data_IF_604205633855
#
_entry.id   IF_604205633855
#
_cell.length_a   1.000
_cell.length_b   1.000
_cell.length_c   1.000
_cell.angle_alpha   90.00
_cell.angle_beta   90.00
_cell.angle_gamma   90.00
#
_symmetry.space_group_name_H-M   'P 1'
#
loop_
_entity.id
_entity.type
_entity.pdbx_description
1 polymer ?
#
# COMPACT_ATOMS: atom_id res chain seq x y z
N UNK A 1 -14.42 -8.72 -11.60
CA UNK A 1 -14.90 -7.62 -11.24
C UNK A 1 -13.87 -6.08 -12.08
N UNK A 2 -12.59 -6.49 -11.33
CA UNK A 2 -11.61 -5.81 -12.12
C UNK A 2 -11.54 -6.15 -13.53
N UNK A 3 -11.40 -6.79 -14.35
CA UNK A 3 -11.65 -6.55 -15.62
C UNK A 3 -12.79 -6.07 -16.10
N UNK A 4 -14.30 -5.74 -16.08
CA UNK A 4 -14.93 -5.24 -16.47
C UNK A 4 -14.58 -3.92 -16.09
N UNK A 5 -14.23 -3.10 -15.13
CA UNK A 5 -13.55 -2.13 -14.45
C UNK A 5 -12.70 -1.52 -15.95
N UNK A 6 -11.43 -2.67 -15.60
CA UNK A 6 -9.86 -2.19 -16.44
C UNK A 6 -10.80 -1.83 -18.46
N UNK A 7 -11.79 -2.53 -18.63
CA UNK A 7 -12.27 -2.72 -19.73
C UNK A 7 -12.68 -0.99 -20.35
N UNK A 8 -13.24 -0.22 -19.03
CA UNK A 8 -14.01 1.29 -19.13
C UNK A 8 -12.70 1.88 -18.83
N UNK A 9 -12.00 1.54 -17.86
CA UNK A 9 -10.86 2.77 -17.78
C UNK A 9 -9.70 1.98 -16.88
N UNK A 10 -8.57 1.88 -17.82
CA UNK A 10 -7.27 0.72 -17.24
C UNK A 10 -6.54 1.49 -15.85
N UNK A 11 -6.46 3.20 -15.89
CA UNK A 11 -6.31 4.26 -15.26
C UNK A 11 -6.81 3.29 -13.30
N UNK A 12 -7.95 3.59 -13.72
CA UNK A 12 -9.02 3.42 -12.43
C UNK A 12 -8.73 2.27 -11.97
N UNK A 13 -8.87 1.17 -12.70
CA UNK A 13 -8.64 -0.22 -12.42
C UNK A 13 -7.11 -0.52 -11.54
N UNK A 14 -6.36 0.35 -12.42
CA UNK A 14 -5.38 0.04 -11.45
C UNK A 14 -5.20 0.87 -10.07
N UNK A 15 -5.53 1.70 -9.87
CA UNK A 15 -5.60 2.66 -9.01
C UNK A 15 -6.47 1.99 -7.70
N UNK A 16 -7.68 0.80 -8.27
CA UNK A 16 -8.16 -0.08 -7.48
C UNK A 16 -7.74 -0.88 -6.97
N UNK A 17 -6.54 -1.71 -7.69
CA UNK A 17 -5.58 -2.82 -7.54
C UNK A 17 -4.43 -2.02 -6.51
N UNK A 18 -3.96 -1.18 -6.26
CA UNK A 18 -3.01 -0.35 -5.91
C UNK A 18 -3.54 -0.78 -4.26
N UNK A 19 -4.39 0.17 -4.28
CA UNK A 19 -5.92 0.39 -3.22
C UNK A 19 -5.71 -0.80 -2.37
N UNK A 20 -6.04 -2.39 -3.29
CA UNK A 20 -6.36 -3.55 -2.48
C UNK A 20 -5.19 -3.54 -2.01
N UNK A 21 -3.79 -3.62 -2.85
CA UNK A 21 -2.59 -4.23 -2.03
C UNK A 21 -2.05 -3.24 -0.71
N UNK A 22 -2.73 -2.08 -0.56
CA UNK A 22 -2.86 -1.92 0.58
C UNK A 22 -3.36 -2.49 1.45
N UNK A 23 -4.42 -2.99 0.94
CA UNK A 23 -5.59 -3.19 2.15
C UNK A 23 -5.47 -4.65 2.78
N UNK A 24 -5.09 -5.63 1.43
CA UNK A 24 -4.38 -6.75 2.07
C UNK A 24 -3.27 -6.80 3.00
N UNK A 25 -2.12 -6.18 2.55
CA UNK A 25 -1.47 -6.26 3.52
C UNK A 25 -1.25 -5.76 5.04
N UNK A 26 -2.42 -4.76 5.54
CA UNK A 26 -2.55 -4.40 6.38
C UNK A 26 -3.62 -5.77 6.91
N UNK A 27 -4.52 -6.50 6.32
CA UNK A 27 -5.42 -7.62 6.72
C UNK A 27 -4.38 -8.74 6.99
N UNK A 28 -3.45 -9.00 6.04
CA UNK A 28 -2.61 -10.32 6.03
C UNK A 28 -1.50 -10.24 7.52
N UNK A 29 -0.77 -8.84 7.58
CA UNK A 29 0.24 -8.75 8.48
C UNK A 29 0.14 -8.27 9.60
N UNK A 30 -0.88 -7.00 9.39
CA UNK A 30 -1.13 -5.82 10.60
C UNK A 30 -1.64 -6.57 11.84
N UNK A 31 -1.44 -6.43 13.12
CA UNK A 31 -1.84 -6.52 14.48
C UNK A 31 -3.11 -6.03 14.48
N UNK A 32 -3.83 -6.41 15.65
CA UNK A 32 -5.14 -6.10 15.97
C UNK A 32 -5.32 -4.55 16.10
N UNK A 33 -4.13 -3.88 16.72
CA UNK A 33 -4.89 -2.46 16.83
C UNK A 33 -4.57 -1.75 15.59
N UNK A 34 -3.48 -2.12 14.47
CA UNK A 34 -3.63 -1.86 13.16
C UNK A 34 -4.53 -2.14 12.27
N UNK A 35 -5.10 -3.17 12.29
CA UNK A 35 -6.50 -3.89 11.48
C UNK A 35 -7.33 -2.68 11.73
N UNK A 36 -7.73 -2.45 13.10
CA UNK A 36 -8.84 -1.75 13.78
C UNK A 36 -8.78 -0.07 13.55
N UNK A 37 -7.53 0.56 12.96
CA UNK A 37 -6.79 1.52 13.04
C UNK A 37 -7.48 2.09 11.55
N UNK A 38 -6.77 1.01 10.83
CA UNK A 38 -6.72 1.52 9.41
C UNK A 38 -7.26 0.83 8.15
N UNK A 39 -8.54 -0.37 8.61
CA UNK A 39 -9.05 -0.66 7.99
C UNK A 39 -10.42 -0.43 7.26
N UNK A 40 -10.97 0.12 8.35
CA UNK A 40 -12.34 0.88 8.57
C UNK A 40 -12.49 1.91 7.70
N UNK A 41 -11.52 3.33 7.25
CA UNK A 41 -11.44 4.00 7.05
C UNK A 41 -11.28 3.35 5.60
N UNK A 42 -10.22 2.63 4.97
CA UNK A 42 -9.93 2.11 3.95
C UNK A 42 -11.05 1.57 3.23
N UNK A 43 -11.87 0.09 4.01
CA UNK A 43 -12.92 -0.53 3.27
C UNK A 43 -14.04 0.72 2.75
N UNK A 44 -14.11 1.46 3.52
CA UNK A 44 -15.08 2.86 3.37
C UNK A 44 -14.58 3.64 2.31
N UNK A 45 -13.71 3.56 1.55
CA UNK A 45 -13.47 4.76 1.14
C UNK A 45 -13.19 6.04 1.25
N UNK A 46 -13.06 6.33 2.52
CA UNK A 46 -13.21 7.79 3.02
C UNK A 46 -11.40 7.85 3.16
N UNK A 47 -10.31 6.68 2.99
CA UNK A 47 -8.66 6.93 3.00
C UNK A 47 -8.60 6.27 1.39
N UNK A 48 -7.76 6.33 1.08
CA UNK A 48 -7.02 5.42 -0.19
C UNK A 48 -5.34 5.30 0.29
N UNK A 49 -5.54 4.29 0.32
CA UNK A 49 -4.17 3.57 0.47
C UNK A 49 -3.41 3.90 -0.86
N UNK A 50 -1.99 3.55 -0.43
CA UNK A 50 -0.71 3.37 -1.67
C UNK A 50 -0.03 2.50 -1.16
N UNK A 51 0.81 2.07 -2.23
CA UNK A 51 1.68 1.45 -2.16
C UNK A 51 2.94 1.70 -2.81
N UNK A 52 4.12 1.81 -1.64
CA UNK A 52 5.69 2.87 -1.93
C UNK A 52 6.69 1.67 -2.05
N UNK A 53 7.08 1.49 -2.99
CA UNK A 53 8.60 0.48 -3.24
C UNK A 53 9.50 0.99 -4.28
N UNK A 54 8.89 1.58 -5.57
CA UNK A 54 9.81 1.74 -6.65
C UNK A 54 10.76 2.98 -6.54
N UNK A 55 11.81 2.96 -6.32
CA UNK A 55 12.80 4.02 -6.06
C UNK A 55 13.60 3.90 -7.50
N UNK A 56 14.23 5.77 -8.11
CA UNK A 56 15.14 5.83 -8.90
C UNK A 56 16.05 4.83 -9.72
N UNK A 57 16.72 4.12 -9.02
CA UNK A 57 18.10 3.36 -8.71
C UNK A 57 17.01 1.62 -8.86
N UNK A 58 15.65 1.40 -8.21
CA UNK A 58 15.34 0.10 -7.66
C UNK A 58 13.85 0.10 -8.45
N UNK A 59 13.75 -0.96 -9.58
CA UNK A 59 12.10 -1.00 -10.26
C UNK A 59 12.61 -2.31 -10.53
N UNK A 60 12.78 -3.27 -11.34
CA UNK A 60 12.44 -4.82 -11.18
C UNK A 60 13.51 -5.50 -10.15
N UNK A 61 14.58 -4.63 -10.28
CA UNK A 61 15.83 -5.15 -8.71
C UNK A 61 15.40 -4.50 -7.35
N UNK A 62 13.71 -5.01 -7.14
CA UNK A 62 13.08 -4.85 -5.84
C UNK A 62 13.85 -4.62 -4.56
N UNK A 63 15.12 -6.00 -4.69
CA UNK A 63 15.85 -5.70 -3.73
C UNK A 63 16.94 -4.66 -3.42
N UNK A 64 16.96 -3.61 -4.30
CA UNK A 64 18.34 -2.40 -4.31
C UNK A 64 17.67 -1.41 -4.21
N UNK A 65 16.45 -1.21 -3.35
CA UNK A 65 16.22 -0.36 -2.47
C UNK A 65 17.20 0.46 -1.70
N UNK A 66 16.84 1.85 -1.52
CA UNK A 66 18.19 2.44 -0.98
C UNK A 66 17.14 3.32 0.24
N UNK A 67 16.21 3.64 0.74
CA UNK A 67 15.32 4.26 1.75
C UNK A 67 15.37 3.35 2.83
N UNK A 68 16.18 4.10 3.94
CA UNK A 68 16.49 3.53 5.26
C UNK A 68 15.00 3.83 6.42
N UNK A 69 15.13 3.02 7.43
CA UNK A 69 14.51 3.10 8.56
C UNK A 69 15.17 2.85 10.04
N UNK A 70 15.76 3.84 10.25
CA UNK A 70 16.25 3.98 11.50
C UNK A 70 15.83 4.15 12.39
N UNK A 71 15.92 3.62 13.75
CA UNK A 71 15.13 3.16 14.94
C UNK A 71 15.65 3.97 15.56
N UNK A 72 15.23 5.40 16.42
CA UNK A 72 14.99 6.11 17.15
C UNK A 72 14.65 6.68 17.89
N UNK A 73 14.98 6.67 19.62
CA UNK A 73 14.14 6.83 20.90
C UNK A 73 12.56 6.66 20.63
N UNK A 74 12.68 5.05 19.96
CA UNK A 74 11.10 4.67 19.84
C UNK A 74 10.34 4.54 18.52
N UNK A 75 10.50 5.14 18.14
CA UNK A 75 10.64 6.09 16.48
C UNK A 75 11.48 4.95 15.36
N UNK A 76 10.82 5.50 14.03
CA UNK A 76 11.52 5.22 12.94
C UNK A 76 11.88 6.59 12.29
N UNK A 77 13.05 6.81 12.42
CA UNK A 77 13.29 7.99 11.10
C UNK A 77 13.82 7.33 9.71
N UNK A 78 12.83 7.60 9.00
CA UNK A 78 13.06 7.22 7.23
C UNK A 78 14.17 7.91 6.59
#
# INVERSE_FOLDING_TARGET
>A
CMEEIARGSGSIAFTLDAHWLCLDTIQRFGNHEQKAKYLPGLCSGEAVGAFSWTEPVAGSDAAAIQATAERKGGVYVL
#
